data_IF_522019740863
#
_entry.id   IF_522019740863
#
_cell.length_a   1.000
_cell.length_b   1.000
_cell.length_c   1.000
_cell.angle_alpha   90.00
_cell.angle_beta   90.00
_cell.angle_gamma   90.00
#
_symmetry.space_group_name_H-M   'P 1'
#
loop_
_entity.id
_entity.type
_entity.pdbx_description
1 polymer ?
#
# COMPACT_ATOMS: atom_id res chain seq x y z
N UNK A 1 -2.22 0.91 -20.70
CA UNK A 1 -0.57 0.61 -20.78
C UNK A 1 0.17 2.01 -20.63
N UNK A 2 0.79 2.01 -19.45
CA UNK A 2 1.71 3.23 -19.73
C UNK A 2 2.75 3.38 -20.94
N UNK A 3 2.82 4.23 -21.26
CA UNK A 3 3.56 4.47 -22.31
C UNK A 3 5.16 4.83 -22.93
N UNK A 4 5.71 4.07 -21.80
CA UNK A 4 7.06 3.57 -21.51
C UNK A 4 7.71 2.42 -21.77
N UNK A 5 8.84 2.75 -22.83
CA UNK A 5 9.36 1.60 -22.66
C UNK A 5 10.14 0.53 -21.60
N UNK A 6 10.05 -0.43 -21.68
CA UNK A 6 10.68 -1.98 -20.53
C UNK A 6 11.55 -0.79 -19.71
N UNK A 7 11.84 -1.15 -17.98
CA UNK A 7 13.28 -0.69 -17.38
C UNK A 7 13.22 0.84 -17.77
N UNK A 8 12.42 1.93 -17.67
CA UNK A 8 12.47 3.09 -18.19
C UNK A 8 13.22 4.35 -17.24
N UNK A 9 12.24 3.60 -15.84
CA UNK A 9 13.17 3.88 -14.84
C UNK A 9 13.09 3.58 -13.48
N UNK A 10 14.14 3.74 -12.71
CA UNK A 10 14.81 3.13 -11.71
C UNK A 10 13.53 2.92 -10.51
N UNK A 11 12.73 3.68 -10.70
CA UNK A 11 11.66 3.49 -9.28
C UNK A 11 10.53 3.89 -10.17
N UNK A 12 9.38 3.71 -9.86
CA UNK A 12 7.63 3.53 -10.28
C UNK A 12 6.89 3.77 -9.14
N UNK A 13 6.09 5.12 -8.65
CA UNK A 13 5.46 5.14 -7.73
C UNK A 13 4.13 5.30 -8.19
N UNK A 14 3.29 4.80 -7.07
CA UNK A 14 1.67 5.38 -7.06
C UNK A 14 0.91 4.88 -5.91
N UNK A 15 0.74 6.47 -5.36
CA UNK A 15 0.31 6.97 -3.99
C UNK A 15 -1.11 7.69 -4.15
N UNK A 16 -1.79 6.99 -3.54
CA UNK A 16 -3.22 7.11 -3.42
C UNK A 16 -3.91 7.09 -4.93
N UNK A 17 -3.52 5.70 -5.70
CA UNK A 17 -3.99 5.82 -7.01
C UNK A 17 -4.70 4.33 -7.26
N UNK A 18 -3.96 3.39 -7.02
CA UNK A 18 -4.95 2.10 -7.11
C UNK A 18 -6.57 1.88 -7.12
N UNK A 19 -6.56 2.27 -5.52
CA UNK A 19 -7.78 2.27 -5.06
C UNK A 19 -9.10 3.07 -6.10
N UNK A 20 -8.61 3.71 -6.90
CA UNK A 20 -9.56 4.42 -7.71
C UNK A 20 -9.78 3.19 -9.45
N UNK A 21 -9.65 2.16 -9.00
CA UNK A 21 -9.58 1.25 -9.95
C UNK A 21 -10.18 0.27 -9.85
N UNK A 22 -10.76 -0.91 -10.28
CA UNK A 22 -11.34 -2.10 -9.55
C UNK A 22 -10.12 -2.77 -9.20
N UNK A 23 -10.69 -3.93 -8.21
CA UNK A 23 -9.72 -4.49 -7.59
C UNK A 23 -8.80 -5.62 -8.51
N UNK A 24 -9.81 -5.91 -9.64
CA UNK A 24 -9.55 -6.96 -10.64
C UNK A 24 -8.27 -6.64 -11.26
N UNK A 25 -8.70 -5.08 -11.55
CA UNK A 25 -7.51 -4.83 -12.78
C UNK A 25 -6.14 -4.11 -11.88
N UNK A 26 -6.08 -3.96 -10.73
CA UNK A 26 -4.93 -3.68 -10.00
C UNK A 26 -3.58 -4.67 -10.60
N UNK A 27 -3.68 -5.96 -10.72
CA UNK A 27 -3.09 -7.25 -11.40
C UNK A 27 -2.02 -6.92 -12.65
N UNK A 28 -2.96 -5.99 -13.35
CA UNK A 28 -2.56 -5.32 -14.95
C UNK A 28 -1.70 -4.21 -13.98
N UNK A 29 -2.44 -3.58 -13.54
CA UNK A 29 -1.88 -2.15 -13.47
C UNK A 29 -0.41 -2.25 -13.07
N UNK A 30 -0.53 -3.33 -11.84
CA UNK A 30 1.20 -3.98 -11.70
C UNK A 30 1.98 -3.83 -12.35
N UNK A 31 1.34 -4.73 -12.69
CA UNK A 31 2.27 -5.54 -14.42
C UNK A 31 3.13 -4.35 -15.34
N UNK A 32 2.40 -3.62 -15.60
CA UNK A 32 2.74 -2.34 -15.82
C UNK A 32 3.79 -1.25 -15.45
N UNK A 33 3.20 -1.10 -13.95
CA UNK A 33 4.51 -0.42 -13.70
C UNK A 33 5.65 -1.29 -12.78
N UNK A 34 5.60 -2.50 -12.73
CA UNK A 34 6.88 -3.41 -12.45
C UNK A 34 7.58 -3.41 -14.05
N UNK A 35 6.96 -3.46 -15.37
CA UNK A 35 7.48 -3.82 -16.83
C UNK A 35 8.62 -2.05 -17.12
N UNK A 36 7.87 -1.21 -16.35
CA UNK A 36 8.35 0.04 -16.62
C UNK A 36 9.52 0.60 -15.86
N UNK A 37 10.05 -0.28 -14.72
CA UNK A 37 10.71 -0.60 -13.23
C UNK A 37 11.66 -1.22 -13.47
N UNK A 38 13.27 -0.58 -13.18
CA UNK A 38 13.81 -0.93 -13.41
C UNK A 38 14.15 -2.31 -11.87
N UNK A 39 14.30 -1.38 -10.98
CA UNK A 39 14.48 -1.82 -9.36
C UNK A 39 13.31 -1.95 -8.26
N UNK A 40 12.56 -1.05 -8.11
CA UNK A 40 11.05 -0.39 -7.03
C UNK A 40 10.17 -0.14 -7.81
N UNK A 41 9.24 -0.38 -7.33
CA UNK A 41 8.00 -0.12 -6.98
C UNK A 41 7.22 -0.05 -5.69
N UNK A 42 7.09 1.43 -5.79
CA UNK A 42 6.50 2.29 -4.26
C UNK A 42 4.87 2.58 -4.42
N UNK A 43 4.45 2.26 -3.39
CA UNK A 43 2.80 2.11 -3.35
C UNK A 43 2.33 2.68 -1.99
N UNK A 44 1.57 3.47 -2.36
CA UNK A 44 0.55 3.67 -1.03
C UNK A 44 -0.86 3.50 -1.22
N UNK A 45 -1.47 2.93 -0.57
CA UNK A 45 -3.24 2.97 -0.61
C UNK A 45 -3.60 3.30 0.33
N UNK A 46 -4.72 3.21 1.07
CA UNK A 46 -5.98 3.45 2.02
C UNK A 46 -6.10 2.37 2.45
N UNK A 47 -5.69 2.83 3.79
CA UNK A 47 -6.15 1.61 5.15
C UNK A 47 -7.15 1.74 6.30
N UNK A 48 -8.26 1.80 5.90
CA UNK A 48 -8.91 2.19 7.03
C UNK A 48 -9.59 1.51 7.97
N UNK A 49 -9.10 1.39 9.22
CA UNK A 49 -9.44 0.16 10.27
C UNK A 49 -9.19 1.59 11.58
N UNK A 50 -10.82 1.04 12.88
CA UNK A 50 -10.08 1.68 13.78
C UNK A 50 -9.21 1.88 14.47
N UNK A 51 -8.95 2.96 15.47
CA UNK A 51 -7.14 2.58 15.47
C UNK A 51 -7.28 3.43 16.99
N UNK A 52 -6.19 2.26 17.80
CA UNK A 52 -5.75 3.39 18.86
C UNK A 52 -4.41 4.20 18.58
N UNK A 53 -4.10 5.26 19.31
CA UNK A 53 -2.92 5.92 18.73
C UNK A 53 -2.38 6.34 20.93
N UNK A 54 -1.10 5.63 20.73
CA UNK A 54 -0.91 6.07 22.03
C UNK A 54 0.58 7.43 21.98
N UNK A 55 1.21 7.91 22.55
CA UNK A 55 2.12 8.80 22.16
C UNK A 55 2.38 9.84 23.74
N UNK A 56 3.68 9.21 24.52
CA UNK A 56 4.20 9.93 25.89
C UNK A 56 5.47 10.71 25.12
N UNK A 57 5.84 11.97 25.42
CA UNK A 57 6.90 12.61 25.42
C UNK A 57 6.92 13.12 26.95
N UNK A 58 8.21 12.47 27.24
CA UNK A 58 8.67 13.22 28.66
C UNK A 58 9.99 14.06 28.16
N UNK A 59 10.48 15.05 28.87
CA UNK A 59 11.79 15.62 28.83
C UNK A 59 12.73 14.50 29.34
N UNK A 60 13.95 14.36 28.50
CA UNK A 60 15.09 13.79 28.87
C UNK A 60 14.59 11.91 28.75
N UNK A 61 13.67 11.31 28.29
CA UNK A 61 13.48 10.15 27.73
C UNK A 61 12.55 10.46 26.27
N UNK A 62 13.54 9.04 25.72
CA UNK A 62 13.00 8.96 24.40
C UNK A 62 11.18 8.69 24.54
N UNK A 63 11.20 9.62 23.00
CA UNK A 63 9.39 9.50 23.05
C UNK A 63 9.15 7.67 22.60
N UNK A 64 8.08 7.59 23.35
CA UNK A 64 7.02 6.02 23.68
C UNK A 64 5.61 6.58 22.19
N UNK A 65 5.82 5.75 21.42
CA UNK A 65 4.83 6.15 20.13
C UNK A 65 4.24 4.16 20.05
N UNK A 66 3.24 3.85 20.31
CA UNK A 66 2.43 3.31 19.21
C UNK A 66 1.22 3.32 18.72
N UNK A 67 0.84 2.69 17.99
CA UNK A 67 -0.65 2.65 17.67
C UNK A 67 -1.38 1.35 17.03
N UNK A 68 -2.34 0.87 17.34
CA UNK A 68 -2.94 -0.20 17.04
C UNK A 68 -4.32 -0.44 16.31
N UNK A 69 -4.12 -0.94 14.91
CA UNK A 69 -5.74 -0.79 14.30
C UNK A 69 -5.97 -2.28 14.67
N UNK A 70 -7.65 -1.97 14.72
CA UNK A 70 -8.66 -3.10 15.04
C UNK A 70 -9.64 -3.49 14.03
N UNK A 71 -9.24 -4.91 13.42
CA UNK A 71 -10.26 -5.16 12.67
C UNK A 71 -11.14 -4.66 12.54
N UNK A 72 -11.55 -4.49 10.81
CA UNK A 72 -12.97 -3.68 10.97
C UNK A 72 -13.65 -4.70 9.65
N UNK A 73 -15.04 -5.67 9.96
CA UNK A 73 -15.53 -6.20 9.73
C UNK A 73 -16.91 -5.85 8.11
N UNK A 74 -16.65 -4.35 8.19
CA UNK A 74 -17.77 -3.52 7.74
C UNK A 74 -17.39 -3.70 5.89
N UNK A 75 -18.31 -4.18 5.25
CA UNK A 75 -18.09 -4.23 3.39
C UNK A 75 -17.32 -2.75 3.11
N UNK A 76 -16.58 -2.65 2.23
CA UNK A 76 -16.65 -1.77 1.15
C UNK A 76 -17.85 -1.55 0.51
N UNK A 77 -18.19 -0.35 0.16
CA UNK A 77 -19.41 0.12 -1.00
C UNK A 77 -18.33 1.09 -1.82
N UNK A 78 -18.48 1.48 -3.10
CA UNK A 78 -17.72 2.57 -3.90
C UNK A 78 -18.49 3.37 -3.36
N UNK A 79 -17.69 4.69 -2.94
CA UNK A 79 -18.30 6.15 -2.37
C UNK A 79 -18.46 7.22 -3.15
N UNK A 80 -17.61 6.73 -4.76
CA UNK A 80 -17.71 7.38 -5.97
C UNK A 80 -16.10 8.14 -6.37
N UNK A 81 -15.28 7.10 -5.54
CA UNK A 81 -13.93 7.52 -5.49
C UNK A 81 -13.00 6.31 -5.59
N UNK A 82 -13.46 5.59 -4.28
CA UNK A 82 -12.69 4.37 -4.27
C UNK A 82 -13.57 3.56 -4.39
N UNK A 83 -12.82 2.36 -5.36
CA UNK A 83 -13.74 0.77 -5.16
C UNK A 83 -12.89 -0.10 -4.22
N UNK A 84 -12.17 0.05 -3.43
CA UNK A 84 -11.66 -0.68 -2.09
C UNK A 84 -10.81 0.06 -1.53
N UNK A 85 -10.78 -0.45 -0.70
CA UNK A 85 -9.91 0.34 0.90
C UNK A 85 -9.18 -1.19 1.63
N UNK A 86 -7.94 -1.04 1.99
CA UNK A 86 -7.29 -2.02 3.09
C UNK A 86 -7.89 -2.55 4.37
N UNK A 87 -8.20 -3.26 5.19
CA UNK A 87 -8.40 -3.42 6.57
C UNK A 87 -10.31 -3.46 6.33
N UNK A 88 -11.12 -3.42 5.42
CA UNK A 88 -11.89 -3.60 5.13
C UNK A 88 -12.16 -5.28 4.33
N UNK A 89 -13.66 -5.21 4.68
CA UNK A 89 -13.89 -6.79 4.63
C UNK A 89 -13.86 -7.60 2.77
N UNK A 90 -12.78 -8.27 2.55
CA UNK A 90 -13.11 -8.31 1.29
C UNK A 90 -11.61 -7.58 0.37
N UNK A 91 -11.17 -6.90 1.19
CA UNK A 91 -9.69 -6.60 1.25
C UNK A 91 -8.73 -6.45 2.70
N UNK A 92 -8.33 -7.60 2.47
CA UNK A 92 -7.08 -7.85 3.75
C UNK A 92 -5.92 -7.44 3.12
N UNK A 93 -5.01 -6.74 4.00
CA UNK A 93 -3.99 -6.37 3.60
C UNK A 93 -2.77 -7.69 3.27
N UNK A 94 -2.88 -8.90 3.65
CA UNK A 94 -2.25 -10.05 2.77
C UNK A 94 -2.65 -10.39 1.33
N UNK A 95 -4.27 -9.66 1.31
CA UNK A 95 -4.30 -9.79 -0.36
C UNK A 95 -4.12 -9.23 -1.11
N UNK A 96 -3.58 -7.69 -1.11
CA UNK A 96 -2.31 -7.21 -1.64
C UNK A 96 -1.17 -7.04 -1.82
N UNK A 97 -0.30 -7.46 -0.44
CA UNK A 97 0.57 -8.30 0.04
C UNK A 97 1.22 -9.38 -1.36
N UNK A 98 0.24 -10.38 -1.10
CA UNK A 98 0.59 -11.57 -1.63
C UNK A 98 0.57 -11.26 -3.34
N UNK A 99 -0.33 -10.31 -4.03
CA UNK A 99 -0.23 -9.63 -5.56
C UNK A 99 1.29 -8.91 -5.62
N UNK A 100 1.87 -8.56 -4.68
CA UNK A 100 2.77 -7.66 -4.68
C UNK A 100 3.99 -9.02 -4.96
N UNK A 101 4.27 -9.30 -4.31
CA UNK A 101 4.69 -10.91 -3.90
C UNK A 101 4.72 -11.68 -5.36
N UNK A 102 3.93 -11.53 -6.42
CA UNK A 102 4.50 -11.91 -7.17
C UNK A 102 5.02 -11.51 -8.34
N UNK A 103 5.61 -10.08 -8.22
CA UNK A 103 6.38 -9.11 -8.99
C UNK A 103 7.74 -9.19 -7.88
N UNK A 104 8.20 -9.65 -6.81
CA UNK A 104 9.41 -8.85 -5.94
C UNK A 104 9.08 -9.24 -4.84
N UNK A 105 10.42 -8.92 -4.04
CA UNK A 105 10.30 -9.13 -2.81
C UNK A 105 9.90 -7.45 -1.48
N UNK A 106 9.18 -7.86 -0.63
CA UNK A 106 8.23 -6.99 -0.05
C UNK A 106 9.27 -6.10 0.80
N UNK A 107 9.82 -5.26 0.51
CA UNK A 107 11.59 -5.03 1.21
C UNK A 107 10.50 -4.05 2.76
N UNK A 108 9.42 -2.98 2.20
CA UNK A 108 8.38 -2.15 3.62
C UNK A 108 7.32 -2.44 3.24
N UNK A 109 6.74 -2.24 4.65
CA UNK A 109 4.88 -2.84 4.55
C UNK A 109 4.94 -2.03 6.05
N UNK A 110 4.41 -0.31 5.50
CA UNK A 110 4.54 0.12 6.95
C UNK A 110 3.45 0.85 6.46
N UNK A 111 2.84 1.57 8.13
CA UNK A 111 1.95 2.88 8.22
C UNK A 111 2.41 3.54 8.81
N UNK A 112 2.55 4.85 8.42
CA UNK A 112 2.92 6.34 9.29
C UNK A 112 2.37 6.22 10.70
N UNK A 113 2.92 6.91 11.82
CA UNK A 113 2.22 6.99 12.81
C UNK A 113 1.83 7.98 12.94
N UNK A 114 2.33 9.25 12.44
CA UNK A 114 1.09 10.40 11.82
C UNK A 114 0.05 10.12 11.15
N UNK A 115 0.10 9.25 10.02
CA UNK A 115 -1.08 8.83 8.93
C UNK A 115 -1.41 8.18 9.17
N UNK A 116 -2.17 7.42 9.64
CA UNK A 116 -2.44 5.91 9.76
C UNK A 116 -3.33 5.48 9.08
N UNK A 117 -3.84 6.36 8.39
CA UNK A 117 -5.20 6.05 6.94
C UNK A 117 -3.93 5.87 5.73
N UNK A 118 -2.99 5.66 5.39
CA UNK A 118 -2.10 5.71 4.21
C UNK A 118 -1.29 5.09 4.52
N UNK A 119 -1.41 3.23 3.52
CA UNK A 119 -0.66 1.89 4.23
C UNK A 119 0.55 1.73 2.26
N UNK A 120 1.86 1.56 3.26
CA UNK A 120 3.12 2.57 2.15
C UNK A 120 3.63 0.38 1.76
N UNK A 121 3.84 0.82 0.75
CA UNK A 121 4.75 -1.07 -0.25
C UNK A 121 5.39 -0.34 -0.29
N UNK A 122 6.75 -1.06 -0.38
CA UNK A 122 8.04 -0.92 -1.76
C UNK A 122 8.30 -2.43 -1.44
N UNK A 123 8.64 -2.40 -2.67
CA UNK A 123 9.15 -3.87 -3.60
C UNK A 123 10.20 -3.39 -4.62
N UNK A 124 11.13 -4.56 -4.25
CA UNK A 124 12.20 -4.48 -4.77
C UNK A 124 11.85 -5.80 -6.06
N UNK A 125 11.93 -5.25 -6.98
CA UNK A 125 11.60 -5.99 -8.25
C UNK A 125 12.52 -7.41 -8.46
N UNK A 126 12.32 -8.62 -8.59
CA UNK A 126 12.80 -9.65 -8.75
C UNK A 126 13.26 -10.05 -10.39
N UNK A 127 14.22 -9.53 -10.10
CA UNK A 127 14.92 -9.83 -11.97
C UNK A 127 15.03 -11.27 -12.25
N UNK A 128 14.20 -11.62 -12.61
CA UNK A 128 14.34 -13.11 -13.83
C UNK A 128 14.77 -12.85 -15.13
#
# INVERSE_FOLDING_TARGET
>A
SIPFADKSFDTVCAFEVLEHIPFEEVKTALGEMFRVSKNYVFISVPHFSPQFKFLLKIPFIPEIKFAIKIPYFKKHKFDGEHYWELGKSGFKKSRLKNLLKEYGEVEMDFIPFENQYHHFFLVKKTNN
#
